data_IF_416906176722
#
_entry.id   IF_416906176722
#
_cell.length_a   1.000
_cell.length_b   1.000
_cell.length_c   1.000
_cell.angle_alpha   90.00
_cell.angle_beta   90.00
_cell.angle_gamma   90.00
#
_symmetry.space_group_name_H-M   'P 1'
#
loop_
_entity.id
_entity.type
_entity.pdbx_description
1 polymer ?
#
# COMPACT_ATOMS: atom_id res chain seq x y z
N UNK A 1 44.79 12.71 60.11
CA UNK A 1 43.57 11.32 59.60
C UNK A 1 42.57 12.72 58.54
N UNK A 2 42.70 12.59 57.69
CA UNK A 2 41.71 13.09 56.64
C UNK A 2 41.07 12.51 55.57
N UNK A 3 40.02 12.63 55.02
CA UNK A 3 38.87 11.49 54.29
C UNK A 3 37.85 10.78 55.21
N UNK A 4 36.68 11.50 55.76
CA UNK A 4 35.77 10.62 55.47
C UNK A 4 34.02 11.93 55.57
N UNK A 5 33.98 12.39 54.81
CA UNK A 5 32.81 13.84 54.79
C UNK A 5 32.93 14.18 53.02
N UNK A 6 33.51 13.61 51.77
CA UNK A 6 33.18 14.17 50.78
C UNK A 6 32.42 13.73 50.07
N UNK A 7 32.01 12.38 50.07
CA UNK A 7 30.84 11.25 49.30
C UNK A 7 29.82 10.98 49.56
N UNK A 8 28.95 11.82 50.38
CA UNK A 8 27.69 11.68 50.30
C UNK A 8 26.81 12.80 49.59
N UNK A 9 27.53 13.85 48.82
CA UNK A 9 26.90 14.72 48.36
C UNK A 9 26.50 14.57 46.40
N UNK A 10 27.49 13.52 46.24
CA UNK A 10 27.23 12.83 44.85
C UNK A 10 26.38 11.91 44.47
N UNK A 11 26.05 10.98 45.35
CA UNK A 11 25.13 9.86 44.75
C UNK A 11 24.00 10.44 44.88
N UNK A 12 23.56 11.75 44.88
CA UNK A 12 22.09 12.06 44.50
C UNK A 12 21.88 12.18 43.40
N UNK A 13 23.12 13.07 42.25
CA UNK A 13 22.77 13.39 40.87
C UNK A 13 22.95 11.77 40.23
N UNK A 14 23.62 10.73 40.51
CA UNK A 14 23.28 9.65 39.52
C UNK A 14 22.08 8.49 39.24
N UNK A 15 21.22 8.82 40.44
CA UNK A 15 20.04 7.83 40.85
C UNK A 15 18.98 8.10 39.72
N UNK A 16 18.88 9.11 38.94
CA UNK A 16 17.67 9.31 37.78
C UNK A 16 18.44 8.58 36.45
N UNK A 17 18.77 7.73 36.44
CA UNK A 17 19.23 6.73 35.18
C UNK A 17 18.63 5.28 35.46
N UNK A 18 17.70 4.98 35.50
CA UNK A 18 16.62 3.28 34.82
C UNK A 18 15.43 3.63 34.51
N UNK A 19 14.79 4.51 33.81
CA UNK A 19 13.46 4.43 34.10
C UNK A 19 13.24 3.10 32.79
N UNK A 20 12.98 2.06 33.31
CA UNK A 20 12.40 0.48 32.77
C UNK A 20 12.34 0.15 31.32
N UNK A 21 12.84 -1.23 30.90
CA UNK A 21 12.65 -1.51 29.70
C UNK A 21 11.30 -1.49 28.86
N UNK A 22 10.84 0.08 28.53
CA UNK A 22 9.74 -0.04 28.00
C UNK A 22 9.38 -1.06 26.66
N UNK A 23 9.16 -2.03 27.01
CA UNK A 23 8.93 -3.35 25.92
C UNK A 23 8.90 -2.45 24.47
N UNK A 24 9.16 -2.68 23.46
CA UNK A 24 9.11 -1.95 22.09
C UNK A 24 7.48 -2.16 21.70
N UNK A 25 6.21 -3.11 21.83
CA UNK A 25 5.30 -2.80 21.54
C UNK A 25 4.84 -2.15 22.68
N UNK A 26 4.46 -1.66 23.83
CA UNK A 26 4.26 -0.15 24.48
C UNK A 26 4.22 0.63 23.77
N UNK A 27 5.54 1.39 23.51
CA UNK A 27 5.85 2.16 22.21
C UNK A 27 5.73 2.49 21.43
N UNK A 28 4.96 1.52 20.73
CA UNK A 28 4.85 1.53 19.21
C UNK A 28 2.65 1.84 19.68
N UNK A 29 1.97 1.32 20.59
CA UNK A 29 0.75 1.98 20.81
C UNK A 29 0.74 2.75 21.34
N UNK A 30 2.08 3.35 22.07
CA UNK A 30 0.99 5.18 22.70
C UNK A 30 1.57 5.97 21.21
N UNK A 31 2.21 5.38 20.34
CA UNK A 31 2.60 6.72 19.23
C UNK A 31 1.13 6.08 18.42
N UNK A 32 0.90 5.05 18.30
CA UNK A 32 -0.42 4.99 17.22
C UNK A 32 -1.98 5.92 17.91
N UNK A 33 -1.82 5.82 19.04
CA UNK A 33 -2.82 6.44 19.88
C UNK A 33 -2.54 7.84 19.57
N UNK A 34 -1.82 8.81 19.66
CA UNK A 34 -1.25 10.09 18.81
C UNK A 34 -1.20 10.05 17.83
N UNK A 35 -1.17 9.10 17.02
CA UNK A 35 -0.92 9.50 15.51
C UNK A 35 -2.43 9.03 14.90
N UNK A 36 -3.62 8.63 15.54
CA UNK A 36 -4.56 8.75 14.65
C UNK A 36 -5.62 9.55 14.25
N UNK A 37 -5.02 10.83 14.80
CA UNK A 37 -5.58 11.99 13.93
C UNK A 37 -5.53 12.20 12.49
N UNK A 38 -3.71 12.16 11.88
CA UNK A 38 -3.41 11.69 10.68
C UNK A 38 -3.81 10.90 10.25
N UNK A 39 -3.91 9.31 10.53
CA UNK A 39 -5.05 8.26 9.63
C UNK A 39 -6.47 8.89 9.51
N UNK A 40 -7.12 9.25 10.24
CA UNK A 40 -8.15 9.73 10.03
C UNK A 40 -8.30 10.76 9.12
N UNK A 41 -7.60 11.81 8.85
CA UNK A 41 -7.48 12.59 7.77
C UNK A 41 -6.97 11.81 6.80
N UNK A 42 -6.06 11.31 6.68
CA UNK A 42 -6.10 10.47 5.23
C UNK A 42 -7.02 9.72 4.73
N UNK A 43 -7.67 8.80 5.51
CA UNK A 43 -8.80 7.70 5.32
C UNK A 43 -9.72 8.02 4.46
N UNK A 44 -10.72 9.79 4.15
CA UNK A 44 -11.11 10.00 3.00
C UNK A 44 -10.46 9.83 1.31
N UNK A 45 -9.26 10.17 1.25
CA UNK A 45 -8.55 10.01 0.49
C UNK A 45 -8.11 8.61 -0.37
N UNK A 46 -7.76 7.87 0.84
CA UNK A 46 -7.58 6.44 0.76
C UNK A 46 -9.19 5.83 0.28
N UNK A 47 -10.47 5.74 0.98
CA UNK A 47 -11.60 5.59 0.49
C UNK A 47 -12.08 5.52 -0.82
N UNK A 48 -11.95 6.62 -1.26
CA UNK A 48 -11.87 7.31 -2.43
C UNK A 48 -10.97 6.76 -3.77
N UNK A 49 -9.87 6.69 -3.07
CA UNK A 49 -8.88 5.94 -4.08
C UNK A 49 -9.02 4.39 -4.31
N UNK A 50 -9.41 3.85 -2.93
CA UNK A 50 -9.69 2.41 -3.08
C UNK A 50 -11.31 2.33 -4.21
N UNK A 51 -12.08 3.17 -3.96
CA UNK A 51 -13.25 2.97 -4.48
C UNK A 51 -13.18 3.15 -6.22
N UNK A 52 -12.19 4.61 -6.36
CA UNK A 52 -12.25 5.08 -7.96
C UNK A 52 -11.15 4.12 -8.75
N UNK A 53 -10.04 3.73 -8.01
CA UNK A 53 -8.61 3.23 -8.69
C UNK A 53 -8.85 1.53 -8.39
N UNK A 54 -9.03 1.30 -7.21
CA UNK A 54 -9.30 -0.26 -6.92
C UNK A 54 -10.56 -1.23 -7.48
N UNK A 55 -11.63 -0.07 -7.30
CA UNK A 55 -12.69 -1.08 -7.71
C UNK A 55 -12.79 -1.21 -9.18
N UNK A 56 -12.27 -0.45 -10.27
CA UNK A 56 -12.53 -0.60 -11.60
C UNK A 56 -11.40 -1.61 -12.05
N UNK A 57 -10.50 -1.84 -11.53
CA UNK A 57 -9.44 -3.10 -11.22
C UNK A 57 -10.06 -4.46 -11.22
N UNK A 58 -11.19 -4.57 -10.08
CA UNK A 58 -12.31 -5.43 -10.59
C UNK A 58 -12.33 -6.04 -12.14
N UNK A 59 -12.92 -5.05 -12.57
CA UNK A 59 -13.60 -5.58 -14.17
C UNK A 59 -11.91 -6.27 -15.26
N UNK A 60 -11.07 -6.35 -14.64
CA UNK A 60 -9.89 -6.79 -15.12
C UNK A 60 -10.49 -8.63 -15.61
N UNK A 61 -11.03 -9.22 -14.94
CA UNK A 61 -11.35 -10.33 -15.00
C UNK A 61 -12.42 -10.37 -15.87
N UNK A 62 -12.84 -9.15 -16.30
CA UNK A 62 -13.46 -9.60 -17.75
C UNK A 62 -12.83 -9.99 -18.96
N UNK A 63 -11.36 -9.74 -18.86
CA UNK A 63 -10.81 -10.12 -19.99
C UNK A 63 -10.59 -11.76 -20.34
N UNK A 64 -10.82 -12.62 -18.84
CA UNK A 64 -10.72 -13.62 -19.17
C UNK A 64 -12.20 -14.44 -19.45
N UNK A 65 -13.06 -13.59 -19.35
CA UNK A 65 -14.16 -14.27 -19.97
C UNK A 65 -15.21 -13.71 -21.10
N UNK A 66 -16.55 -14.82 -21.45
CA UNK A 66 -16.59 -14.25 -22.45
C UNK A 66 -18.18 -13.09 -21.98
N UNK A 67 -17.30 -11.90 -21.99
CA UNK A 67 -18.37 -10.77 -20.77
C UNK A 67 -19.72 -10.49 -21.97
N UNK A 68 -20.83 -11.27 -21.49
CA UNK A 68 -21.83 -10.39 -22.56
C UNK A 68 -22.69 -9.35 -20.92
N UNK A 69 -23.00 -8.23 -21.35
CA UNK A 69 -23.69 -7.33 -20.36
C UNK A 69 -24.78 -7.75 -20.05
N UNK A 70 -25.59 -8.26 -20.81
CA UNK A 70 -26.59 -8.77 -20.67
C UNK A 70 -27.10 -10.17 -19.22
N UNK A 71 -25.74 -10.71 -19.50
CA UNK A 71 -25.76 -11.91 -18.16
C UNK A 71 -25.19 -11.27 -16.78
N UNK A 72 -24.60 -10.08 -16.75
CA UNK A 72 -23.18 -9.97 -15.72
C UNK A 72 -22.28 -10.29 -15.48
N UNK A 73 -21.52 -9.80 -14.76
CA UNK A 73 -20.36 -10.39 -14.11
C UNK A 73 -19.93 -11.77 -13.68
N UNK A 74 -21.48 -12.09 -13.20
CA UNK A 74 -21.21 -13.54 -12.55
C UNK A 74 -21.49 -14.40 -13.13
N UNK A 75 -22.44 -14.52 -14.51
CA UNK A 75 -23.25 -15.11 -15.57
C UNK A 75 -22.34 -15.09 -16.83
N UNK A 76 -21.37 -14.88 -16.90
CA UNK A 76 -20.40 -15.14 -18.19
C UNK A 76 -19.58 -16.02 -18.49
N UNK A 77 -19.05 -17.17 -19.66
CA UNK A 77 -18.32 -17.99 -19.34
C UNK A 77 -16.88 -17.70 -19.07
N UNK A 78 -16.36 -18.18 -18.21
CA UNK A 78 -14.74 -18.32 -18.75
C UNK A 78 -14.20 -18.76 -19.52
N UNK A 79 -13.39 -18.45 -20.20
CA UNK A 79 -12.76 -18.43 -21.36
C UNK A 79 -11.09 -18.44 -21.39
N UNK A 80 -10.87 -18.24 -20.26
CA UNK A 80 -8.90 -17.85 -20.38
C UNK A 80 -8.19 -17.12 -21.56
N UNK A 81 -7.67 -17.49 -22.14
CA UNK A 81 -6.89 -16.53 -22.85
C UNK A 81 -6.98 -16.84 -24.13
N UNK A 82 -8.59 -16.63 -24.48
CA UNK A 82 -8.83 -16.87 -25.61
C UNK A 82 -9.35 -15.54 -26.61
N UNK A 83 -9.48 -14.33 -25.69
CA UNK A 83 -9.86 -13.14 -26.00
C UNK A 83 -8.37 -12.34 -26.03
N UNK A 84 -7.37 -12.68 -25.28
CA UNK A 84 -6.43 -12.84 -25.92
C UNK A 84 -5.46 -12.98 -26.89
N UNK A 85 -6.00 -14.09 -27.17
CA UNK A 85 -5.29 -14.85 -28.76
C UNK A 85 -5.76 -14.38 -30.04
N UNK A 86 -7.09 -13.62 -29.52
CA UNK A 86 -8.33 -12.97 -30.78
C UNK A 86 -7.43 -11.78 -30.83
N UNK A 87 -7.12 -10.88 -29.80
CA UNK A 87 -6.77 -9.61 -30.62
C UNK A 87 -5.49 -9.86 -31.05
N UNK A 88 -3.79 -11.03 -30.56
CA UNK A 88 -2.91 -11.08 -30.80
C UNK A 88 -2.92 -11.24 -32.42
N UNK A 89 -3.96 -12.22 -32.40
CA UNK A 89 -4.35 -12.64 -34.08
C UNK A 89 -4.37 -11.50 -35.26
N UNK A 90 -4.61 -10.43 -34.46
CA UNK A 90 -5.15 -9.39 -35.51
C UNK A 90 -3.80 -8.68 -35.96
N UNK A 91 -3.97 -8.38 -37.34
CA UNK A 91 -2.11 -8.01 -38.18
C UNK A 91 -2.38 -6.67 -37.74
N UNK A 92 -3.69 -5.87 -37.22
CA UNK A 92 -3.54 -4.30 -36.98
C UNK A 92 -2.79 -4.09 -35.18
N UNK A 93 -2.92 -5.37 -34.80
CA UNK A 93 -2.84 -5.22 -33.07
C UNK A 93 -1.19 -5.03 -32.99
N UNK A 94 -0.22 -5.51 -33.66
CA UNK A 94 1.00 -5.43 -33.66
C UNK A 94 1.68 -4.07 -33.94
N UNK A 95 0.58 -3.64 -35.46
CA UNK A 95 1.52 -2.60 -36.47
C UNK A 95 0.85 -1.65 -35.24
N UNK A 96 0.04 -1.23 -34.37
CA UNK A 96 -0.56 -0.08 -33.13
C UNK A 96 0.50 0.18 -32.31
N UNK A 97 1.26 -1.58 -31.86
CA UNK A 97 2.31 -1.63 -30.94
C UNK A 97 3.04 -0.94 -31.09
N UNK A 98 3.51 -1.06 -32.51
CA UNK A 98 5.23 -0.54 -33.28
C UNK A 98 4.67 0.86 -33.26
N UNK A 99 3.91 1.62 -33.48
CA UNK A 99 3.38 2.97 -33.92
C UNK A 99 3.33 3.31 -32.62
N UNK A 100 2.53 3.17 -31.63
CA UNK A 100 2.68 3.72 -30.51
C UNK A 100 4.34 3.63 -29.48
N UNK A 101 4.76 2.36 -29.44
CA UNK A 101 6.36 2.33 -29.26
C UNK A 101 7.13 3.56 -29.59
N UNK A 102 6.72 3.32 -30.89
CA UNK A 102 8.12 4.54 -32.02
C UNK A 102 7.74 5.97 -31.62
N UNK A 103 6.31 6.18 -31.43
CA UNK A 103 5.75 7.95 -30.98
C UNK A 103 6.34 8.10 -29.34
N UNK A 104 6.33 7.20 -28.60
CA UNK A 104 6.68 7.10 -27.38
C UNK A 104 7.92 7.25 -27.10
N UNK A 105 9.20 6.76 -28.12
CA UNK A 105 10.18 7.03 -28.32
C UNK A 105 10.63 8.22 -29.13
N UNK A 106 10.18 8.67 -29.78
CA UNK A 106 10.89 10.23 -30.70
C UNK A 106 10.46 11.31 -29.76
N UNK A 107 9.21 11.49 -29.01
CA UNK A 107 8.60 12.35 -28.58
C UNK A 107 9.37 12.67 -27.23
#
# INVERSE_FOLDING_TARGET
MSNKVKDSGAVGLYAQTSKEPTTLLGKLKDRFQKEWLFLLMMLPGLVLTAIFSYGPLYGIIMAFQDYNPGLGFSGSPWVGMANFKLIFSQPAFLTTIYNTFFISLMK
#
